data_IF_489521025898
#
_entry.id   IF_489521025898
#
_cell.length_a   1.000
_cell.length_b   1.000
_cell.length_c   1.000
_cell.angle_alpha   90.00
_cell.angle_beta   90.00
_cell.angle_gamma   90.00
#
_symmetry.space_group_name_H-M   'P 1'
#
loop_
_entity.id
_entity.type
_entity.pdbx_description
1 polymer ?
#
# COMPACT_ATOMS: atom_id res chain seq x y z
N UNK A 1 -22.70 9.75 32.60
CA UNK A 1 -22.15 9.61 31.75
C UNK A 1 -23.26 9.40 30.31
N UNK A 2 -23.93 10.04 29.83
CA UNK A 2 -24.50 10.23 28.70
C UNK A 2 -24.18 9.77 27.74
N UNK A 3 -24.61 8.25 27.45
CA UNK A 3 -24.64 7.92 26.03
C UNK A 3 -24.78 7.89 25.03
N UNK A 4 -24.05 9.11 24.50
CA UNK A 4 -24.68 9.70 23.22
C UNK A 4 -25.23 8.55 21.96
N UNK A 5 -26.45 8.30 21.63
CA UNK A 5 -26.71 7.24 20.45
C UNK A 5 -26.05 7.25 18.98
N UNK A 6 -24.68 7.42 19.12
CA UNK A 6 -23.74 8.06 18.03
C UNK A 6 -22.64 7.09 17.90
N UNK A 7 -21.96 6.94 16.68
CA UNK A 7 -20.44 5.71 16.46
C UNK A 7 -19.31 6.50 17.52
N UNK A 8 -18.33 6.25 18.25
CA UNK A 8 -17.53 6.85 18.78
C UNK A 8 -16.17 6.52 17.81
N UNK A 9 -15.32 7.42 17.91
CA UNK A 9 -14.39 7.31 17.49
C UNK A 9 -12.94 7.31 18.61
N UNK A 10 -12.13 6.35 18.41
CA UNK A 10 -11.28 5.99 19.23
C UNK A 10 -9.72 5.68 18.33
N UNK A 11 -8.59 5.37 19.02
CA UNK A 11 -7.77 4.96 18.05
C UNK A 11 -7.22 3.42 19.24
N UNK A 12 -7.24 2.39 18.32
CA UNK A 12 -6.78 1.60 19.40
C UNK A 12 -5.04 1.15 19.67
N UNK A 13 -4.64 0.56 20.83
CA UNK A 13 -3.57 0.08 20.88
C UNK A 13 -2.89 -1.44 20.46
N UNK A 14 -2.50 -2.08 19.75
CA UNK A 14 -2.76 -3.43 19.12
C UNK A 14 -1.52 -3.87 20.71
N UNK A 15 -0.67 -3.01 21.35
CA UNK A 15 0.32 -3.67 22.01
C UNK A 15 -0.39 -3.76 23.28
N UNK A 16 -1.70 -2.79 24.04
CA UNK A 16 -1.54 -2.95 25.18
C UNK A 16 -3.51 -3.35 24.83
N UNK A 17 -3.97 -3.69 23.77
CA UNK A 17 -5.10 -4.50 23.35
C UNK A 17 -6.39 -3.37 23.81
N UNK A 18 -6.10 -1.92 23.88
CA UNK A 18 -6.98 -1.35 24.60
C UNK A 18 -7.39 0.12 23.56
N UNK A 19 -8.23 0.52 23.37
CA UNK A 19 -8.72 2.16 23.20
C UNK A 19 -8.29 2.95 23.78
N UNK A 20 -7.88 3.77 23.17
CA UNK A 20 -7.58 5.52 23.29
C UNK A 20 -8.75 6.64 23.13
N UNK A 21 -8.71 7.07 23.52
CA UNK A 21 -9.50 8.56 22.95
C UNK A 21 -8.39 9.49 21.76
N UNK A 22 -9.24 9.66 20.99
CA UNK A 22 -8.84 10.86 19.34
C UNK A 22 -8.97 11.74 20.32
N UNK A 23 -7.76 12.21 20.46
CA UNK A 23 -7.80 13.86 20.89
C UNK A 23 -7.22 14.86 19.94
N UNK A 24 -7.18 14.49 18.72
CA UNK A 24 -6.55 15.02 17.23
C UNK A 24 -7.53 14.24 16.47
N UNK A 25 -7.86 15.24 15.62
CA UNK A 25 -9.06 14.80 13.99
C UNK A 25 -7.82 15.69 13.05
N UNK A 26 -7.22 14.80 12.33
CA UNK A 26 -6.28 16.19 11.08
C UNK A 26 -6.84 15.88 9.87
N UNK A 27 -7.27 16.77 9.15
CA UNK A 27 -7.39 16.74 7.68
C UNK A 27 -6.42 16.92 7.14
N UNK A 28 -5.49 15.79 5.87
CA UNK A 28 -4.68 15.97 5.23
C UNK A 28 -4.96 16.37 4.07
N UNK A 29 -4.03 16.87 3.22
CA UNK A 29 -3.67 17.01 1.59
C UNK A 29 -3.08 15.90 1.10
N UNK A 30 -3.03 15.14 -0.02
CA UNK A 30 -2.41 14.24 -0.86
C UNK A 30 -0.66 13.70 -0.08
N UNK A 31 -0.37 14.49 0.11
CA UNK A 31 1.01 15.13 0.53
C UNK A 31 1.53 14.13 2.09
N UNK A 32 0.21 14.53 2.86
CA UNK A 32 0.24 14.60 4.38
C UNK A 32 -0.15 13.11 4.52
N UNK A 33 -1.38 12.99 3.47
CA UNK A 33 -1.76 10.90 3.44
C UNK A 33 -0.81 10.48 3.15
N UNK A 34 0.47 10.69 1.90
CA UNK A 34 1.68 9.97 1.39
C UNK A 34 2.15 9.56 2.70
N UNK A 35 2.86 10.66 3.59
CA UNK A 35 4.12 10.53 4.45
C UNK A 35 3.40 9.82 5.68
N UNK A 36 2.05 9.78 5.79
CA UNK A 36 1.15 9.19 6.81
C UNK A 36 1.26 7.22 6.94
N UNK A 37 1.22 7.15 5.27
CA UNK A 37 1.51 5.70 4.60
C UNK A 37 2.69 4.63 5.32
N UNK A 38 3.66 6.00 4.77
CA UNK A 38 4.92 5.50 5.23
C UNK A 38 5.99 5.35 6.74
N UNK A 39 4.81 5.55 7.68
CA UNK A 39 4.93 6.15 9.07
C UNK A 39 4.37 5.25 9.85
N UNK A 40 4.62 4.59 10.80
CA UNK A 40 3.93 3.76 11.90
C UNK A 40 2.67 4.14 12.53
N UNK A 41 2.53 5.53 12.18
CA UNK A 41 0.76 5.96 11.80
C UNK A 41 0.16 5.52 11.14
N UNK A 42 -0.01 5.25 9.70
CA UNK A 42 -0.35 4.48 8.67
C UNK A 42 -1.42 3.97 8.99
N UNK A 43 -1.77 3.27 10.64
CA UNK A 43 -3.24 2.57 10.47
C UNK A 43 -4.15 3.68 11.07
N UNK A 44 -3.72 4.75 11.59
CA UNK A 44 -4.31 5.77 12.42
C UNK A 44 -4.90 6.94 11.26
N UNK A 45 -4.27 6.53 9.87
CA UNK A 45 -5.22 6.77 8.76
C UNK A 45 -6.68 6.32 8.39
N UNK A 46 -7.70 7.36 8.19
CA UNK A 46 -9.03 6.94 7.75
C UNK A 46 -9.47 7.84 6.43
N UNK A 47 -9.20 7.52 4.89
CA UNK A 47 -9.31 8.50 4.03
C UNK A 47 -8.70 9.73 4.57
N UNK A 48 -8.85 10.89 4.05
CA UNK A 48 -8.08 12.47 4.03
C UNK A 48 -7.64 12.46 5.90
N UNK A 49 -8.33 11.82 6.83
CA UNK A 49 -8.34 12.36 8.16
C UNK A 49 -6.85 11.41 8.98
N UNK A 50 -6.39 11.69 9.84
CA UNK A 50 -5.48 11.51 10.60
C UNK A 50 -5.81 11.59 12.21
N UNK A 51 -6.12 10.46 13.15
CA UNK A 51 -6.89 10.63 13.88
C UNK A 51 -5.57 10.01 15.09
N UNK A 52 -5.26 10.51 15.88
CA UNK A 52 -4.16 10.61 17.24
C UNK A 52 -4.83 10.53 18.38
N UNK A 53 -3.67 10.02 19.32
CA UNK A 53 -4.68 9.86 20.41
C UNK A 53 -3.34 10.98 21.03
N UNK A 54 -3.53 11.43 22.53
CA UNK A 54 -2.55 11.98 23.41
C UNK A 54 -0.86 11.84 23.11
N UNK A 55 -0.89 10.66 22.88
CA UNK A 55 1.11 9.66 23.03
C UNK A 55 1.76 9.37 21.60
N UNK A 56 1.25 10.46 20.79
CA UNK A 56 1.76 9.61 19.75
C UNK A 56 3.14 9.72 18.89
N UNK A 57 4.05 9.93 19.99
CA UNK A 57 5.19 9.99 20.46
C UNK A 57 5.70 8.51 20.34
N UNK A 58 4.99 7.78 20.95
CA UNK A 58 4.98 6.26 21.27
C UNK A 58 4.16 5.49 19.82
N UNK A 59 3.73 6.03 18.73
CA UNK A 59 3.03 5.08 17.69
C UNK A 59 3.19 4.36 17.54
N UNK A 60 5.41 4.11 17.09
CA UNK A 60 5.52 3.06 16.62
C UNK A 60 5.60 1.18 17.40
N UNK A 61 5.73 1.72 18.93
CA UNK A 61 5.87 1.07 19.82
C UNK A 61 4.40 0.72 20.04
N UNK A 62 3.33 1.35 20.16
CA UNK A 62 1.92 0.85 20.33
C UNK A 62 1.30 -0.01 19.46
N UNK A 63 1.90 0.41 18.30
CA UNK A 63 1.27 -0.02 17.06
C UNK A 63 -0.26 0.05 17.48
N UNK A 64 -0.56 1.67 16.83
CA UNK A 64 -2.11 2.43 16.61
C UNK A 64 -2.83 1.91 15.27
N UNK A 65 -4.08 2.00 15.59
CA UNK A 65 -4.99 1.73 14.41
C UNK A 65 -6.06 2.36 14.71
N UNK A 66 -6.67 3.23 13.89
CA UNK A 66 -8.00 4.20 14.20
C UNK A 66 -8.84 3.20 14.50
N UNK A 67 -10.18 3.15 15.14
CA UNK A 67 -11.26 2.39 15.08
C UNK A 67 -12.64 3.20 15.53
N UNK A 68 -13.29 2.75 14.98
CA UNK A 68 -15.31 3.52 15.12
C UNK A 68 -15.60 2.08 15.21
N UNK A 69 -16.40 2.51 16.79
CA UNK A 69 -17.04 1.93 17.41
C UNK A 69 -18.31 2.33 17.57
N UNK A 70 -19.48 1.08 16.82
CA UNK A 70 -20.93 1.73 16.98
C UNK A 70 -21.80 1.53 18.33
N UNK A 71 -22.67 1.74 18.65
CA UNK A 71 -23.49 2.18 20.15
C UNK A 71 -24.07 0.72 20.58
N UNK A 72 -23.69 -0.84 19.55
CA UNK A 72 -23.98 -2.09 20.48
C UNK A 72 -22.49 -2.44 20.50
N UNK A 73 -21.51 -1.98 20.13
CA UNK A 73 -19.96 -2.74 20.80
C UNK A 73 -19.85 -1.67 22.30
N UNK A 74 -19.89 -0.83 22.02
CA UNK A 74 -19.61 0.62 23.47
C UNK A 74 -19.87 0.23 24.72
N UNK A 75 -20.92 -0.60 25.51
CA UNK A 75 -20.37 -1.70 26.32
C UNK A 75 -19.60 -2.71 26.75
N UNK A 76 -19.27 -3.11 25.09
CA UNK A 76 -18.33 -4.27 25.29
C UNK A 76 -16.88 -3.90 25.10
N UNK A 77 -16.39 -2.50 25.11
CA UNK A 77 -15.17 -2.17 24.47
C UNK A 77 -14.77 -1.54 26.00
N UNK A 78 -13.50 -1.66 26.28
CA UNK A 78 -12.69 -0.66 27.29
C UNK A 78 -11.72 0.65 26.73
N UNK A 79 -12.52 1.37 26.89
CA UNK A 79 -11.88 2.68 26.35
C UNK A 79 -10.93 2.92 27.74
N UNK A 80 -9.64 3.56 27.73
CA UNK A 80 -8.69 3.92 28.99
C UNK A 80 -7.81 5.09 27.96
N UNK A 81 -7.94 5.88 29.17
CA UNK A 81 -7.24 6.95 29.45
C UNK A 81 -5.52 6.67 29.69
N UNK A 82 -5.22 5.42 30.32
CA UNK A 82 -4.08 4.75 30.40
C UNK A 82 -3.02 3.77 29.73
N UNK A 83 -1.99 4.66 29.19
CA UNK A 83 -1.00 3.26 28.31
C UNK A 83 -0.40 2.17 29.51
N UNK A 84 -1.10 1.90 30.61
CA UNK A 84 -0.94 0.58 31.42
C UNK A 84 -1.82 -0.39 31.54
N UNK A 85 -3.02 0.31 31.18
CA UNK A 85 -4.22 -0.82 31.46
C UNK A 85 -4.04 -1.65 29.84
N UNK A 86 -4.20 -2.95 30.37
CA UNK A 86 -4.16 -3.82 29.30
C UNK A 86 -5.80 -4.32 29.05
N UNK A 87 -5.98 -4.38 28.18
CA UNK A 87 -7.98 -4.61 27.47
C UNK A 87 -7.62 -5.90 26.85
N UNK A 88 -8.98 -6.52 26.36
CA UNK A 88 -9.27 -7.46 26.35
C UNK A 88 -9.00 -7.93 25.00
N UNK A 89 -9.45 -7.57 23.68
CA UNK A 89 -9.72 -7.91 22.88
C UNK A 89 -8.04 -7.60 21.90
N UNK A 90 -7.50 -8.82 21.05
CA UNK A 90 -7.13 -8.86 20.11
C UNK A 90 -7.63 -7.86 18.32
N UNK A 91 -6.77 -7.25 17.59
CA UNK A 91 -6.90 -6.66 16.39
C UNK A 91 -7.80 -8.22 15.75
N UNK A 92 -7.54 -9.63 16.00
CA UNK A 92 -8.29 -10.38 14.94
C UNK A 92 -9.45 -10.69 16.12
N UNK A 93 -10.16 -10.20 16.96
CA UNK A 93 -11.09 -10.08 17.92
C UNK A 93 -12.40 -9.19 17.33
N UNK A 94 -11.65 -8.11 17.13
CA UNK A 94 -12.15 -6.87 17.24
C UNK A 94 -13.01 -6.96 15.81
N UNK A 95 -11.76 -7.37 14.50
CA UNK A 95 -12.28 -7.53 13.40
C UNK A 95 -13.94 -8.69 13.18
N UNK A 96 -13.61 -9.11 13.96
CA UNK A 96 -15.36 -9.83 14.06
C UNK A 96 -16.43 -9.38 14.71
N UNK A 97 -16.35 -8.39 15.26
CA UNK A 97 -17.52 -7.94 16.13
C UNK A 97 -17.48 -6.86 15.20
N UNK A 98 -19.07 -7.39 14.58
CA UNK A 98 -19.95 -6.43 12.97
C UNK A 98 -19.98 -4.98 13.79
N UNK A 99 -20.43 -4.55 14.73
CA UNK A 99 -19.99 -2.82 14.97
C UNK A 99 -18.64 -2.71 15.49
N UNK A 100 -17.72 -3.12 15.31
CA UNK A 100 -16.15 -2.29 15.49
C UNK A 100 -15.99 -2.77 14.20
N UNK A 101 -15.56 -1.12 13.71
CA UNK A 101 -14.61 -0.96 12.35
C UNK A 101 -13.05 -0.52 12.79
N UNK A 102 -12.27 -0.92 12.49
CA UNK A 102 -10.78 -0.68 12.80
C UNK A 102 -10.38 0.16 11.71
N UNK A 103 -9.20 0.47 11.26
CA UNK A 103 -8.57 1.53 10.35
C UNK A 103 -8.68 0.58 9.26
N UNK A 104 -9.09 1.22 7.55
CA UNK A 104 -8.45 0.09 6.68
C UNK A 104 -7.00 0.38 6.49
N UNK A 105 -7.03 -1.21 6.86
CA UNK A 105 -5.44 -1.76 6.40
C UNK A 105 -4.51 -0.89 6.17
N UNK A 106 -5.21 -1.07 4.53
CA UNK A 106 -4.58 -0.45 3.80
C UNK A 106 -5.49 0.29 2.53
N UNK A 107 -5.75 1.13 1.71
CA UNK A 107 -6.67 2.28 1.45
C UNK A 107 -7.70 1.19 0.22
N UNK A 108 -8.92 1.55 -0.69
CA UNK A 108 -9.03 0.94 -1.45
C UNK A 108 -8.77 2.20 -2.89
N UNK A 109 -9.03 1.06 -3.93
CA UNK A 109 -8.21 1.42 -5.47
C UNK A 109 -8.77 2.74 -5.41
N UNK A 110 -7.45 3.87 -5.80
CA UNK A 110 -7.73 5.00 -5.10
C UNK A 110 -6.65 5.74 -6.28
N UNK A 111 -7.52 7.02 -7.38
CA UNK A 111 -6.09 7.86 -8.02
C UNK A 111 -6.57 9.41 -7.38
N UNK A 112 -5.48 9.97 -7.31
CA UNK A 112 -5.29 11.67 -7.05
C UNK A 112 -5.82 12.53 -8.58
N UNK A 113 -7.05 13.12 -8.11
CA UNK A 113 -7.83 13.36 -8.89
C UNK A 113 -7.99 14.91 -8.71
N UNK A 114 -7.46 16.60 -8.92
CA UNK A 114 -7.54 17.03 -8.54
C UNK A 114 -7.35 18.07 -6.93
N UNK A 115 -5.98 17.27 -6.66
CA UNK A 115 -5.87 17.31 -5.30
C UNK A 115 -6.28 16.51 -3.78
N UNK A 116 -7.43 15.27 -4.64
CA UNK A 116 -8.06 14.32 -3.65
C UNK A 116 -7.85 13.33 -4.55
N UNK A 117 -8.08 12.50 -3.17
CA UNK A 117 -7.98 11.00 -3.74
C UNK A 117 -9.17 10.90 -3.72
N UNK A 118 -9.10 9.54 -5.05
CA UNK A 118 -10.78 9.23 -5.93
C UNK A 118 -10.98 8.10 -5.73
N UNK A 119 -11.96 7.12 -5.19
CA UNK A 119 -11.82 5.46 -5.37
C UNK A 119 -11.74 5.40 -7.40
N UNK A 120 -11.22 4.32 -7.29
CA UNK A 120 -11.06 3.71 -9.09
C UNK A 120 -12.05 2.08 -8.96
N UNK A 121 -12.38 1.94 -10.39
CA UNK A 121 -12.77 0.72 -10.10
C UNK A 121 -11.35 -0.26 -10.58
N UNK A 122 -10.60 0.70 -11.49
CA UNK A 122 -9.57 -0.07 -12.03
C UNK A 122 -8.50 0.54 -12.53
N UNK A 123 -6.79 0.18 -12.23
CA UNK A 123 -6.14 1.31 -12.51
C UNK A 123 -5.88 1.27 -14.41
N UNK A 124 -6.16 0.35 -15.04
CA UNK A 124 -5.33 0.22 -16.32
C UNK A 124 -6.86 -0.66 -17.14
N UNK A 125 -7.02 -0.20 -17.97
CA UNK A 125 -8.19 -0.87 -19.16
C UNK A 125 -8.18 -2.08 -19.32
N UNK A 126 -9.25 -3.06 -19.80
CA UNK A 126 -8.77 -4.57 -19.43
C UNK A 126 -8.67 -4.57 -21.15
N UNK A 127 -9.10 -3.70 -21.93
CA UNK A 127 -8.77 -3.72 -23.81
C UNK A 127 -7.26 -3.68 -23.65
N UNK A 128 -6.44 -2.94 -22.64
CA UNK A 128 -5.00 -2.28 -22.98
C UNK A 128 -4.36 -3.98 -22.37
N UNK A 129 -4.78 -4.75 -21.45
CA UNK A 129 -4.13 -6.05 -21.32
C UNK A 129 -4.95 -6.93 -22.13
N UNK A 130 -5.55 -7.09 -22.50
CA UNK A 130 -6.14 -8.29 -23.66
C UNK A 130 -5.07 -7.85 -25.26
N UNK A 131 -4.90 -6.41 -25.34
CA UNK A 131 -4.15 -6.01 -26.38
C UNK A 131 -2.63 -6.75 -26.38
N UNK A 132 -2.41 -6.29 -25.35
CA UNK A 132 -1.08 -7.19 -24.98
C UNK A 132 -1.29 -8.63 -25.08
N UNK A 133 -1.70 -9.36 -24.72
CA UNK A 133 -2.28 -10.56 -24.56
C UNK A 133 -2.13 -10.69 -25.85
N UNK A 134 -2.75 -10.36 -26.60
CA UNK A 134 -3.18 -10.85 -28.20
C UNK A 134 -1.63 -10.83 -28.89
N UNK A 135 -0.82 -9.56 -28.38
CA UNK A 135 0.64 -8.75 -29.30
C UNK A 135 1.15 -8.64 -27.96
N UNK A 136 2.40 -9.60 -27.56
CA UNK A 136 2.77 -9.42 -26.69
C UNK A 136 4.10 -8.22 -26.57
N UNK A 137 4.50 -8.13 -28.14
CA UNK A 137 5.34 -7.72 -28.53
C UNK A 137 5.21 -6.14 -28.54
N UNK A 138 3.92 -5.58 -28.28
CA UNK A 138 3.69 -3.60 -28.04
C UNK A 138 3.90 -3.71 -26.61
N UNK A 139 4.33 -4.89 -25.76
CA UNK A 139 4.57 -4.31 -24.13
C UNK A 139 5.42 -3.12 -24.12
N UNK A 140 6.82 -3.27 -25.34
CA UNK A 140 7.49 -2.02 -24.95
C UNK A 140 6.73 -1.13 -25.38
N UNK A 141 6.13 -0.78 -26.43
CA UNK A 141 5.53 0.77 -26.39
C UNK A 141 4.43 1.50 -25.93
N UNK A 142 4.05 0.23 -24.90
CA UNK A 142 3.40 1.00 -23.32
C UNK A 142 4.37 2.02 -23.69
N UNK A 143 3.06 3.09 -23.19
CA UNK A 143 3.76 4.83 -22.52
C UNK A 143 4.13 4.27 -21.01
N UNK A 144 4.91 5.27 -20.55
CA UNK A 144 5.28 4.75 -19.29
C UNK A 144 4.19 5.16 -17.80
N UNK A 145 3.71 6.24 -18.39
CA UNK A 145 2.62 6.26 -17.28
C UNK A 145 1.27 5.18 -17.53
N UNK A 146 0.89 4.25 -18.88
CA UNK A 146 -0.02 3.45 -18.35
C UNK A 146 0.60 2.00 -18.22
N UNK A 147 2.27 1.74 -18.17
CA UNK A 147 3.11 0.88 -17.73
C UNK A 147 2.52 0.96 -16.36
N UNK A 148 2.88 2.17 -15.61
CA UNK A 148 2.67 2.28 -14.16
C UNK A 148 1.21 1.69 -13.73
N UNK A 149 -0.07 1.89 -14.28
CA UNK A 149 -0.86 1.85 -14.07
C UNK A 149 -1.36 0.37 -14.53
N UNK A 150 -0.44 -0.49 -15.31
CA UNK A 150 -0.43 -1.52 -15.37
C UNK A 150 -0.19 -2.49 -14.48
N UNK A 151 0.68 -2.20 -14.34
CA UNK A 151 1.53 -2.49 -13.03
C UNK A 151 0.65 -2.63 -12.03
N UNK A 152 0.69 -1.70 -11.56
CA UNK A 152 -0.67 -1.49 -10.44
C UNK A 152 -1.90 -2.36 -10.79
N UNK A 153 -2.10 -2.65 -11.46
CA UNK A 153 -3.23 -3.48 -11.96
C UNK A 153 -3.31 -4.63 -11.56
N UNK A 154 -2.35 -5.16 -12.24
CA UNK A 154 -1.44 -6.63 -12.13
C UNK A 154 -1.45 -6.76 -10.88
N UNK A 155 -1.02 -5.95 -9.74
CA UNK A 155 -0.31 -6.24 -8.49
C UNK A 155 -2.12 -6.39 -8.01
N UNK A 156 -3.07 -5.41 -8.12
CA UNK A 156 -3.86 -5.74 -7.39
C UNK A 156 -4.64 -7.21 -7.86
N UNK A 157 -4.50 -7.72 -9.21
CA UNK A 157 -5.32 -8.75 -9.48
C UNK A 157 -4.27 -10.22 -9.37
N UNK A 158 -3.17 -9.89 -8.61
CA UNK A 158 -1.97 -11.16 -7.87
C UNK A 158 -2.35 -10.89 -6.42
N UNK A 159 -3.94 -10.15 -6.25
CA UNK A 159 -4.09 -10.28 -4.88
C UNK A 159 -3.39 -9.48 -3.86
N UNK A 160 -2.59 -8.24 -4.49
CA UNK A 160 -2.09 -7.31 -3.78
C UNK A 160 -3.23 -5.96 -2.80
N UNK A 161 -3.08 -5.60 -2.05
CA UNK A 161 -3.74 -3.94 -2.28
C UNK A 161 -2.93 -2.97 -2.94
N UNK A 162 -3.31 -1.98 -3.68
CA UNK A 162 -2.48 -1.09 -4.11
C UNK A 162 -2.94 0.10 -3.71
N UNK A 163 -1.87 1.39 -3.65
CA UNK A 163 -1.88 2.18 -3.18
C UNK A 163 -1.22 3.29 -4.01
N UNK A 164 -1.58 4.04 -4.99
CA UNK A 164 -0.96 4.99 -5.74
C UNK A 164 -0.39 6.28 -4.73
N UNK A 165 0.55 5.93 -4.20
CA UNK A 165 1.79 6.75 -3.47
C UNK A 165 2.58 7.41 -4.86
N UNK A 166 2.10 8.10 -4.90
CA UNK A 166 3.05 9.27 -5.90
C UNK A 166 3.08 10.71 -4.88
N UNK A 167 3.91 10.60 -4.14
CA UNK A 167 5.18 11.68 -3.63
C UNK A 167 5.82 12.12 -4.96
N UNK A 168 5.00 13.47 -4.83
CA UNK A 168 6.00 14.28 -5.74
C UNK A 168 7.69 14.30 -5.46
N UNK A 169 8.68 14.11 -5.82
CA UNK A 169 9.91 13.89 -6.15
C UNK A 169 10.71 12.74 -4.57
N UNK A 170 10.14 11.98 -4.17
CA UNK A 170 10.70 11.18 -3.60
C UNK A 170 11.33 9.92 -3.29
N UNK A 171 12.04 9.68 -4.08
CA UNK A 171 12.88 8.44 -4.51
C UNK A 171 12.35 7.60 -5.45
N UNK A 172 11.14 7.68 -6.23
CA UNK A 172 11.28 6.61 -7.31
C UNK A 172 10.01 5.69 -7.31
N UNK A 173 9.25 5.70 -5.81
CA UNK A 173 8.21 5.16 -5.58
C UNK A 173 6.87 5.43 -6.57
N UNK A 174 6.51 4.10 -7.51
CA UNK A 174 5.29 4.80 -8.17
C UNK A 174 3.86 4.44 -7.25
N UNK A 175 4.04 3.35 -6.60
CA UNK A 175 2.88 2.56 -5.87
C UNK A 175 3.65 2.09 -4.38
N UNK A 176 2.79 1.71 -3.09
CA UNK A 176 2.38 0.84 -2.50
C UNK A 176 1.81 -0.44 -2.70
N UNK A 177 2.39 -1.53 -2.67
CA UNK A 177 1.75 -2.95 -2.80
C UNK A 177 1.71 -3.44 -1.52
N UNK A 178 0.72 -4.00 -0.98
CA UNK A 178 0.28 -4.37 0.30
C UNK A 178 -0.05 -5.36 0.11
N UNK A 179 0.60 -6.47 1.25
CA UNK A 179 0.72 -7.91 1.61
C UNK A 179 -0.52 -8.26 2.28
N UNK A 180 -1.53 -8.51 2.52
CA UNK A 180 -2.05 -8.78 4.27
C UNK A 180 -1.68 -9.83 4.31
N UNK A 181 -1.29 -9.94 5.77
CA UNK A 181 -0.45 -10.98 6.56
C UNK A 181 -1.25 -10.93 7.98
N UNK A 182 -1.36 -12.25 8.82
CA UNK A 182 -1.87 -12.38 9.93
C UNK A 182 -1.78 -11.12 10.97
N UNK A 183 -0.60 -10.91 11.05
CA UNK A 183 -0.16 -9.75 12.03
C UNK A 183 0.08 -8.52 11.15
N UNK A 184 1.35 -8.19 10.69
CA UNK A 184 1.68 -7.00 10.33
C UNK A 184 1.59 -7.41 8.65
N UNK A 185 1.03 -6.37 7.86
CA UNK A 185 1.15 -6.77 6.45
C UNK A 185 2.70 -6.25 6.10
N UNK A 186 2.82 -7.08 5.28
CA UNK A 186 4.24 -6.94 4.03
C UNK A 186 4.10 -5.42 3.30
N UNK A 187 4.85 -4.53 3.33
CA UNK A 187 4.38 -3.08 2.31
C UNK A 187 5.91 -3.04 1.87
N UNK A 188 5.30 -3.33 0.17
CA UNK A 188 6.89 -2.75 -0.66
C UNK A 188 6.76 -1.57 -1.56
N UNK A 189 7.85 -0.75 -1.30
CA UNK A 189 7.69 0.41 -2.50
C UNK A 189 7.73 -0.25 -3.96
N UNK A 190 7.02 -0.31 -4.91
CA UNK A 190 7.29 -0.50 -6.16
C UNK A 190 7.60 0.50 -6.79
N UNK A 191 8.86 0.02 -7.68
CA UNK A 191 9.10 1.22 -8.59
C UNK A 191 8.67 0.37 -10.10
N UNK A 192 8.13 1.59 -11.12
CA UNK A 192 8.09 0.94 -12.64
C UNK A 192 8.92 1.34 -13.39
N UNK A 193 9.66 0.93 -14.60
CA UNK A 193 10.82 1.48 -15.62
C UNK A 193 10.16 0.75 -16.70
N UNK A 194 9.85 2.03 -17.70
CA UNK A 194 9.62 1.21 -19.05
C UNK A 194 10.87 2.06 -19.66
N UNK A 195 12.30 1.63 -20.23
CA UNK A 195 12.82 1.89 -20.74
C UNK A 195 12.32 2.28 -22.10
N UNK A 196 13.19 3.60 -22.96
CA UNK A 196 12.94 3.57 -24.25
C UNK A 196 13.62 2.80 -24.81
N UNK A 197 12.55 2.65 -26.31
CA UNK A 197 13.25 2.38 -27.29
C UNK A 197 14.03 3.08 -28.23
N UNK A 198 15.19 2.77 -28.81
CA UNK A 198 16.23 3.48 -29.63
C UNK A 198 16.10 2.50 -30.87
N UNK A 199 15.72 3.46 -31.75
CA UNK A 199 15.67 2.94 -33.09
C UNK A 199 16.93 2.22 -33.08
N UNK A 200 16.69 0.58 -33.95
CA UNK A 200 17.47 -0.57 -34.52
C UNK A 200 18.87 -0.69 -33.13
N UNK A 201 18.27 -0.70 -31.81
CA UNK A 201 18.59 -1.15 -30.71
C UNK A 201 17.41 -1.89 -29.40
N UNK A 202 18.08 -3.27 -28.90
CA UNK A 202 17.97 -3.47 -28.23
C UNK A 202 17.18 -2.99 -27.09
N UNK A 203 16.16 -3.37 -25.79
CA UNK A 203 16.22 -2.16 -24.83
C UNK A 203 17.03 -2.30 -23.94
N UNK A 204 17.11 -0.94 -23.38
CA UNK A 204 18.38 -1.31 -22.24
C UNK A 204 17.86 -1.62 -20.93
N UNK A 205 18.98 -2.68 -20.47
CA UNK A 205 18.65 -3.23 -19.49
C UNK A 205 18.21 -2.20 -17.96
N UNK A 206 17.92 -2.43 -17.41
CA UNK A 206 17.78 -2.09 -16.04
C UNK A 206 18.47 -2.25 -15.31
N UNK A 207 19.65 -0.91 -14.15
CA UNK A 207 21.22 -1.43 -13.71
C UNK A 207 20.61 -1.26 -12.22
N UNK A 208 21.69 -1.74 -11.53
CA UNK A 208 21.88 -1.81 -10.35
C UNK A 208 21.16 -0.41 -9.53
N UNK A 209 22.03 0.72 -9.69
CA UNK A 209 21.26 1.75 -9.37
C UNK A 209 20.12 2.23 -8.65
N UNK A 210 19.47 1.85 -10.11
CA UNK A 210 17.59 1.76 -9.37
C UNK A 210 16.96 0.97 -8.65
N UNK A 211 17.92 -0.20 -7.98
CA UNK A 211 16.99 -0.95 -7.37
C UNK A 211 17.91 -0.62 -5.70
N UNK A 212 18.75 -0.19 -5.78
CA UNK A 212 19.54 0.62 -4.28
C UNK A 212 18.80 1.55 -4.28
N UNK A 213 18.41 2.41 -5.27
CA UNK A 213 17.27 3.81 -4.76
C UNK A 213 16.05 3.00 -4.65
N UNK A 214 15.33 2.46 -4.75
CA UNK A 214 14.34 1.95 -4.29
C UNK A 214 14.18 1.07 -2.64
N UNK A 215 15.36 0.32 -2.62
CA UNK A 215 15.29 -0.22 -1.14
C UNK A 215 16.02 1.07 -0.60
N UNK A 216 17.05 2.16 -1.03
CA UNK A 216 17.09 2.93 0.19
C UNK A 216 15.77 3.57 0.41
N UNK A 217 14.54 3.86 -0.42
CA UNK A 217 13.46 4.65 -0.70
C UNK A 217 12.17 3.78 0.94
N UNK A 218 12.70 2.45 0.50
CA UNK A 218 11.82 1.45 1.49
C UNK A 218 12.46 1.65 3.01
N UNK A 219 13.56 1.60 3.12
CA UNK A 219 14.22 1.49 4.45
C UNK A 219 13.97 3.20 4.64
N UNK A 220 14.11 4.28 4.49
CA UNK A 220 13.69 5.40 4.67
C UNK A 220 12.31 5.48 5.44
N UNK A 221 11.38 4.75 5.19
CA UNK A 221 10.27 4.79 5.45
C UNK A 221 9.62 3.23 5.81
N UNK A 222 10.58 2.68 6.33
CA UNK A 222 10.03 1.35 7.34
C UNK A 222 9.31 0.40 6.42
N UNK A 223 9.24 0.08 5.12
CA UNK A 223 8.73 -0.55 4.24
C UNK A 223 9.73 -2.56 4.74
N UNK A 224 8.79 -3.14 4.26
CA UNK A 224 9.12 -4.69 4.20
C UNK A 224 10.41 -4.55 3.00
N UNK A 225 9.75 -3.82 2.08
CA UNK A 225 11.36 -3.81 1.19
C UNK A 225 10.80 -2.99 -0.52
N UNK A 226 11.50 -2.96 -1.57
CA UNK A 226 11.49 -2.66 -2.78
C UNK A 226 11.33 -3.61 -4.11
N UNK A 227 10.57 -3.32 -4.51
CA UNK A 227 10.02 -4.25 -5.68
C UNK A 227 10.59 -3.54 -7.10
N UNK A 228 11.16 -3.93 -8.17
CA UNK A 228 11.44 -3.07 -9.51
C UNK A 228 10.70 -3.90 -10.46
N UNK A 229 9.65 -3.03 -11.17
CA UNK A 229 9.23 -4.10 -12.49
C UNK A 229 9.74 -3.50 -13.73
N UNK A 230 9.96 -3.84 -14.28
CA UNK A 230 10.64 -3.45 -15.15
C UNK A 230 9.95 -3.94 -16.94
N UNK A 231 9.45 -2.89 -17.95
CA UNK A 231 9.05 -4.01 -19.08
C UNK A 231 10.46 -4.35 -19.80
N UNK A 232 11.47 -4.67 -19.55
CA UNK A 232 12.44 -4.81 -20.52
C UNK A 232 13.43 -5.93 -19.07
N UNK A 233 14.94 -6.19 -19.15
CA UNK A 233 15.30 -7.08 -18.96
C UNK A 233 16.34 -6.21 -17.42
N UNK A 234 17.09 -6.64 -17.01
CA UNK A 234 17.79 -6.75 -15.80
C UNK A 234 19.59 -6.72 -16.14
N UNK A 235 20.51 -5.73 -15.61
CA UNK A 235 22.03 -6.54 -15.86
C UNK A 235 21.96 -7.28 -15.00
N UNK A 236 23.12 -7.93 -15.26
CA UNK A 236 23.62 -9.25 -14.16
C UNK A 236 23.86 -8.62 -12.98
N UNK A 237 24.89 -7.57 -13.12
CA UNK A 237 25.00 -6.61 -11.31
C UNK A 237 23.77 -6.76 -10.53
N UNK A 238 22.33 -5.83 -11.06
CA UNK A 238 21.19 -5.67 -10.77
C UNK A 238 20.57 -7.32 -10.29
N UNK A 239 20.64 -8.07 -11.32
CA UNK A 239 20.19 -9.35 -10.35
C UNK A 239 21.03 -10.10 -9.54
N UNK A 240 22.39 -10.07 -9.20
CA UNK A 240 23.56 -10.19 -8.28
C UNK A 240 23.18 -9.57 -6.76
N UNK A 241 23.07 -7.65 -7.00
CA UNK A 241 22.27 -7.17 -5.82
C UNK A 241 20.95 -7.58 -5.42
N UNK A 242 20.12 -7.81 -6.11
CA UNK A 242 18.83 -8.51 -5.24
C UNK A 242 18.88 -9.51 -4.67
N UNK A 243 19.47 -10.32 -4.91
CA UNK A 243 20.16 -11.76 -4.05
C UNK A 243 20.62 -11.42 -2.86
N UNK A 244 21.06 -10.11 -2.07
CA UNK A 244 21.71 -10.33 -1.10
C UNK A 244 20.51 -10.64 -0.21
N UNK A 245 19.72 -9.51 -0.40
CA UNK A 245 18.50 -9.78 0.19
C UNK A 245 17.15 -10.19 -0.42
N UNK A 246 16.68 -11.33 -0.86
CA UNK A 246 15.50 -11.55 -1.99
C UNK A 246 14.12 -11.12 -1.11
N UNK A 247 13.99 -11.60 -0.03
CA UNK A 247 12.78 -11.38 0.66
C UNK A 247 12.41 -9.54 0.62
N UNK A 248 13.35 -8.77 0.72
CA UNK A 248 13.31 -7.25 0.54
C UNK A 248 13.40 -6.32 -0.32
N UNK A 249 14.22 -7.41 -1.60
CA UNK A 249 14.37 -6.84 -2.71
C UNK A 249 13.91 -7.93 -3.74
N UNK A 250 13.14 -7.26 -4.83
CA UNK A 250 12.71 -8.36 -5.67
C UNK A 250 12.60 -7.54 -6.95
N UNK A 251 12.77 -8.09 -8.16
CA UNK A 251 13.08 -7.94 -9.95
C UNK A 251 12.07 -8.99 -10.24
N UNK A 252 11.17 -8.30 -11.29
CA UNK A 252 9.90 -8.79 -12.25
C UNK A 252 10.54 -7.90 -13.68
N UNK A 253 11.08 -8.82 -14.84
CA UNK A 253 11.16 -8.50 -15.63
C UNK A 253 9.77 -8.40 -17.28
N UNK A 254 9.94 -8.11 -18.23
CA UNK A 254 9.02 -8.23 -19.33
C UNK A 254 8.15 -8.86 -19.77
N UNK A 255 8.96 -10.40 -19.58
CA UNK A 255 8.97 -11.89 -19.31
C UNK A 255 7.86 -12.02 -18.09
N UNK A 256 7.93 -11.48 -16.73
CA UNK A 256 7.05 -11.78 -15.88
C UNK A 256 6.02 -10.75 -15.55
N UNK A 257 5.91 -9.75 -16.49
CA UNK A 257 4.25 -8.91 -16.69
C UNK A 257 3.61 -9.70 -17.68
N UNK A 258 4.56 -9.86 -18.84
CA UNK A 258 3.68 -10.74 -19.80
C UNK A 258 2.97 -12.19 -18.44
N UNK A 259 3.50 -12.89 -18.28
CA UNK A 259 3.22 -13.85 -17.52
C UNK A 259 2.07 -13.60 -16.76
N UNK A 260 2.12 -12.43 -15.63
CA UNK A 260 1.22 -12.52 -15.19
C UNK A 260 -0.55 -11.55 -15.94
N UNK A 261 -0.35 -11.29 -17.45
CA UNK A 261 -0.93 -10.74 -18.16
C UNK A 261 -1.66 -11.95 -18.64
N UNK A 262 -0.76 -13.05 -18.95
CA UNK A 262 -1.78 -14.35 -19.22
C UNK A 262 -2.47 -15.27 -18.20
N UNK A 263 -1.68 -15.13 -16.90
CA UNK A 263 -2.58 -15.69 -15.93
C UNK A 263 -3.56 -14.81 -15.02
N UNK A 264 -3.35 -13.66 -15.08
CA UNK A 264 -4.55 -12.82 -14.37
C UNK A 264 -5.29 -11.58 -15.07
N UNK A 265 -5.40 -12.48 -16.58
CA UNK A 265 -6.13 -11.74 -17.56
C UNK A 265 -7.84 -12.20 -17.25
N UNK A 266 -8.68 -11.19 -16.69
CA UNK A 266 -10.20 -11.58 -17.04
C UNK A 266 -10.26 -12.29 -18.21
N UNK A 267 -10.42 -13.57 -18.02
CA UNK A 267 -11.19 -14.49 -18.89
C UNK A 267 -12.48 -13.93 -18.61
N UNK A 268 -13.39 -13.81 -19.87
CA UNK A 268 -14.93 -13.61 -20.04
C UNK A 268 -15.38 -14.64 -19.84
N UNK A 269 -14.53 -15.91 -19.84
CA UNK A 269 -15.16 -17.02 -19.34
C UNK A 269 -15.14 -17.60 -18.37
N UNK A 270 -14.62 -17.12 -17.22
CA UNK A 270 -15.07 -17.42 -15.82
C UNK A 270 -16.18 -16.46 -15.09
#
# INVERSE_FOLDING_TARGET
>A
MVIEMGTHLAVYSEKNRSFLPVVTKLPLKPEGVRRVLGSPLRYCLGAEFLYLPEHVDQAGELKLCWARIGATAIPHVKMTRSLHEIGEYDLQSLEKLDDVRTGDRYIKRQKEKNGRFVPVDEFCSQSLIDGIARNPDVLGSVSRADFENLCAELFVRRGFKVDLFRPSKDGGIDFLAVQDEKTDPLIFAVQCKQPDIREGKARHSVGRPIIQQIYGAAKAWDLSGGIVVSGSTYSAEAKRFSEIKPAEMQLYSGADVLDWILQYRWNLDE
#
